data_IF_291827718533
#
_entry.id   IF_291827718533
#
_cell.length_a   1.000
_cell.length_b   1.000
_cell.length_c   1.000
_cell.angle_alpha   90.00
_cell.angle_beta   90.00
_cell.angle_gamma   90.00
#
_symmetry.space_group_name_H-M   'P 1'
#
loop_
_entity.id
_entity.type
_entity.pdbx_description
1 polymer ?
#
# COMPACT_ATOMS: atom_id res chain seq x y z
N UNK A 1 8.14 3.26 24.99
CA UNK A 1 8.21 4.66 24.11
C UNK A 1 8.20 5.61 24.94
N UNK A 2 10.00 6.47 24.96
CA UNK A 2 10.06 7.40 25.40
C UNK A 2 9.37 9.05 25.37
N UNK A 3 9.37 9.91 25.92
CA UNK A 3 9.04 11.33 25.42
C UNK A 3 9.86 11.89 24.06
N UNK A 4 10.86 11.46 23.88
CA UNK A 4 11.86 12.14 22.77
C UNK A 4 11.02 11.49 21.46
N UNK A 5 10.92 9.89 21.39
CA UNK A 5 10.01 9.23 20.50
C UNK A 5 8.72 10.03 20.29
N UNK A 6 7.83 9.70 21.65
CA UNK A 6 6.48 10.26 21.19
C UNK A 6 6.76 12.04 20.77
N UNK A 7 7.66 12.77 20.64
CA UNK A 7 7.94 14.03 20.31
C UNK A 7 8.43 13.76 18.75
N UNK A 8 9.20 13.35 18.30
CA UNK A 8 9.51 13.20 16.95
C UNK A 8 8.31 12.78 16.08
N UNK A 9 6.61 11.96 16.62
CA UNK A 9 6.07 11.54 16.18
C UNK A 9 5.12 12.66 15.68
N UNK A 10 5.01 13.73 16.80
CA UNK A 10 4.26 14.63 16.94
C UNK A 10 4.72 16.19 16.03
N UNK A 11 6.24 15.43 16.00
CA UNK A 11 7.15 16.81 15.04
C UNK A 11 5.95 16.16 13.53
N UNK A 12 6.36 15.15 13.32
CA UNK A 12 5.67 14.56 11.85
C UNK A 12 4.32 15.02 11.73
N UNK A 13 3.35 14.41 12.80
CA UNK A 13 2.00 14.72 12.71
C UNK A 13 1.62 16.68 12.38
N UNK A 14 2.31 17.30 12.90
CA UNK A 14 2.58 18.69 12.52
C UNK A 14 2.94 19.02 10.93
N UNK A 15 3.42 18.30 10.57
CA UNK A 15 4.22 18.70 8.91
C UNK A 15 3.13 18.18 8.14
N UNK A 16 2.61 16.89 8.42
CA UNK A 16 1.43 16.20 7.52
C UNK A 16 0.35 16.67 7.44
N UNK A 17 -0.49 17.39 6.33
CA UNK A 17 -1.57 17.43 6.02
C UNK A 17 -2.30 16.35 5.53
N UNK A 18 -3.31 16.19 6.17
CA UNK A 18 -4.49 15.15 5.66
C UNK A 18 -5.45 15.19 5.38
N UNK A 19 -6.09 14.96 4.71
CA UNK A 19 -7.31 14.96 3.90
C UNK A 19 -8.69 14.29 4.17
N UNK A 20 -9.40 14.36 4.44
CA UNK A 20 -10.84 13.73 4.95
C UNK A 20 -11.46 13.33 3.63
N UNK A 21 -12.84 12.77 3.41
CA UNK A 21 -13.48 12.49 2.46
C UNK A 21 -13.46 13.26 1.44
N UNK A 22 -13.93 14.36 2.03
CA UNK A 22 -14.60 15.36 1.37
C UNK A 22 -13.42 16.58 0.64
N UNK A 23 -12.43 16.22 0.83
CA UNK A 23 -11.09 16.80 0.72
C UNK A 23 -10.80 18.04 1.77
N UNK A 24 -11.18 17.84 3.03
CA UNK A 24 -10.49 18.97 3.70
C UNK A 24 -9.38 18.15 4.57
N UNK A 25 -8.47 19.47 5.12
CA UNK A 25 -7.54 19.36 5.77
C UNK A 25 -7.73 18.92 7.22
N UNK A 26 -7.63 17.83 7.99
CA UNK A 26 -7.66 17.39 9.12
C UNK A 26 -6.04 17.12 9.67
N UNK A 27 -5.99 17.29 10.88
CA UNK A 27 -4.60 16.99 11.42
C UNK A 27 -4.85 15.51 12.58
N UNK A 28 -3.94 15.12 12.05
CA UNK A 28 -3.83 13.47 12.67
C UNK A 28 -2.65 13.51 14.06
N UNK A 29 -2.93 13.28 15.10
CA UNK A 29 -2.01 12.92 16.23
C UNK A 29 -0.39 12.24 16.07
N UNK A 30 0.34 12.22 16.14
CA UNK A 30 1.78 11.63 16.21
C UNK A 30 1.19 10.14 16.53
N UNK A 31 0.63 10.33 17.68
CA UNK A 31 -0.03 8.59 18.15
C UNK A 31 -0.76 7.78 17.25
N UNK A 32 -1.62 8.62 16.26
CA UNK A 32 -2.31 8.11 15.18
C UNK A 32 -1.66 7.74 13.98
N UNK A 33 -0.77 8.77 13.73
CA UNK A 33 0.59 8.65 12.57
C UNK A 33 1.44 7.18 13.10
N UNK A 34 1.54 7.03 14.22
CA UNK A 34 2.40 6.01 14.51
C UNK A 34 1.81 4.48 14.27
N UNK A 35 0.55 4.21 15.17
CA UNK A 35 -0.03 3.48 14.20
C UNK A 35 -0.72 3.46 13.06
N UNK A 36 -1.16 4.43 12.08
CA UNK A 36 -1.03 3.81 10.48
C UNK A 36 -0.02 3.29 9.84
N UNK A 37 1.17 3.85 10.15
CA UNK A 37 2.31 3.61 9.75
C UNK A 37 3.18 2.08 10.26
N UNK A 38 2.62 1.62 11.70
CA UNK A 38 3.23 0.78 11.96
C UNK A 38 2.36 -0.63 11.70
N UNK A 39 1.42 -0.33 11.45
CA UNK A 39 0.11 -1.67 11.34
C UNK A 39 -0.30 -1.50 10.29
N UNK A 40 0.55 -0.42 9.16
CA UNK A 40 0.44 -1.47 7.77
C UNK A 40 2.06 -2.13 7.35
N UNK A 41 3.33 -1.52 8.10
CA UNK A 41 4.47 -2.02 7.90
C UNK A 41 4.29 -3.37 8.29
N UNK A 42 4.00 -3.96 9.76
CA UNK A 42 3.34 -5.06 10.37
C UNK A 42 2.59 -5.81 9.21
N UNK A 43 1.85 -5.53 8.75
CA UNK A 43 0.89 -6.19 7.85
C UNK A 43 1.37 -6.58 6.35
N UNK A 44 2.64 -5.93 6.18
CA UNK A 44 3.71 -5.96 4.76
C UNK A 44 4.53 -7.14 5.29
N UNK A 45 4.94 -7.55 6.53
CA UNK A 45 5.96 -8.61 7.20
C UNK A 45 6.87 -7.17 7.30
N UNK A 46 7.08 -6.08 7.69
CA UNK A 46 8.06 -5.46 8.23
C UNK A 46 7.81 -5.28 9.96
N UNK A 47 8.90 -4.93 10.60
CA UNK A 47 9.27 -5.10 11.92
C UNK A 47 8.56 -3.72 12.51
N UNK A 48 7.92 -3.66 13.54
CA UNK A 48 8.07 -2.81 14.11
C UNK A 48 8.86 -1.32 14.33
N UNK A 49 8.77 -0.01 14.06
CA UNK A 49 9.59 1.04 14.11
C UNK A 49 9.31 1.97 14.74
N UNK A 50 10.00 2.20 16.37
CA UNK A 50 9.81 3.22 17.03
C UNK A 50 9.92 4.49 16.47
N UNK A 51 11.00 4.59 16.52
CA UNK A 51 11.89 5.83 15.60
C UNK A 51 10.78 6.62 14.87
N UNK A 52 10.63 8.07 14.80
CA UNK A 52 9.88 8.99 14.54
C UNK A 52 10.44 9.73 12.84
N UNK A 53 9.89 9.65 11.74
CA UNK A 53 9.90 9.48 10.40
C UNK A 53 11.18 10.79 10.24
N UNK A 54 12.06 10.60 10.26
CA UNK A 54 12.88 12.31 9.99
C UNK A 54 12.68 12.88 8.78
N UNK A 55 11.79 12.66 7.54
CA UNK A 55 11.09 13.16 6.99
C UNK A 55 9.99 13.99 6.88
N UNK A 56 9.66 15.20 6.60
CA UNK A 56 8.40 15.58 6.67
C UNK A 56 7.59 15.30 5.46
N UNK A 57 6.23 14.31 5.16
CA UNK A 57 5.20 14.36 4.23
C UNK A 57 4.87 12.57 4.08
N UNK A 58 4.16 12.89 3.25
CA UNK A 58 3.92 11.59 2.60
C UNK A 58 4.57 11.00 1.45
N UNK A 59 5.23 9.85 1.51
CA UNK A 59 6.02 9.25 0.13
C UNK A 59 4.85 9.41 -1.03
N UNK A 60 5.12 9.14 -2.07
CA UNK A 60 4.26 9.71 -3.58
C UNK A 60 3.87 8.23 -3.66
N UNK A 61 2.75 8.17 -4.17
CA UNK A 61 1.85 6.98 -5.02
C UNK A 61 2.59 6.83 -5.81
N UNK A 62 2.15 5.66 -6.78
CA UNK A 62 2.66 5.00 -8.28
C UNK A 62 1.77 5.41 -8.97
N UNK A 63 1.77 6.20 -10.13
CA UNK A 63 1.49 6.45 -11.09
C UNK A 63 1.40 5.07 -12.09
N UNK A 64 2.19 3.92 -12.28
CA UNK A 64 2.54 2.56 -13.08
C UNK A 64 1.85 1.46 -12.44
N UNK A 65 1.08 1.28 -11.23
CA UNK A 65 0.77 0.61 -10.31
C UNK A 65 -0.73 -0.24 -11.29
N UNK A 66 -0.90 -1.70 -11.86
CA UNK A 66 -1.33 -1.71 -12.76
C UNK A 66 -1.54 -3.13 -12.01
N UNK A 67 -2.66 -3.85 -12.31
CA UNK A 67 -3.16 -5.09 -11.72
C UNK A 67 -3.96 -6.08 -12.82
N UNK A 68 -3.31 -7.70 -12.94
CA UNK A 68 -4.08 -8.65 -13.74
C UNK A 68 -4.05 -9.57 -12.79
N UNK A 69 -4.67 -10.56 -13.46
CA UNK A 69 -4.94 -11.90 -12.30
C UNK A 69 -5.75 -12.47 -13.29
N UNK A 70 -5.79 -14.41 -12.87
CA UNK A 70 -6.25 -15.25 -13.86
C UNK A 70 -6.62 -16.22 -12.54
N UNK A 71 -8.27 -17.02 -13.08
CA UNK A 71 -8.81 -17.94 -12.39
C UNK A 71 -7.90 -19.31 -12.05
N UNK A 72 -7.08 -19.53 -12.99
CA UNK A 72 -6.50 -20.60 -13.46
C UNK A 72 -5.30 -20.58 -12.83
N UNK A 73 -4.75 -19.72 -12.33
CA UNK A 73 -2.92 -19.79 -11.17
C UNK A 73 -3.69 -19.05 -9.63
N UNK A 74 -5.01 -18.39 -9.45
CA UNK A 74 -5.31 -17.61 -8.56
C UNK A 74 -4.61 -16.89 -7.82
N UNK A 75 -3.66 -16.37 -8.75
CA UNK A 75 -2.68 -15.17 -8.20
C UNK A 75 -2.86 -13.90 -9.17
N UNK A 76 -2.49 -12.68 -8.40
CA UNK A 76 -2.28 -11.31 -8.72
C UNK A 76 -1.18 -10.94 -9.45
N UNK A 77 -0.46 -10.43 -10.60
CA UNK A 77 0.27 -9.86 -10.97
C UNK A 77 0.00 -8.65 -11.15
N UNK A 78 1.11 -8.07 -10.52
CA UNK A 78 1.45 -6.56 -9.67
C UNK A 78 2.34 -6.01 -11.42
N UNK A 79 2.09 -4.81 -11.68
CA UNK A 79 3.29 -3.96 -12.40
C UNK A 79 3.59 -2.71 -11.69
N UNK A 80 4.53 -2.36 -11.48
CA UNK A 80 4.83 -1.09 -10.37
C UNK A 80 5.82 -0.25 -11.10
N UNK A 81 6.38 0.78 -10.92
CA UNK A 81 7.52 1.64 -10.96
C UNK A 81 8.36 1.05 -10.69
N UNK A 82 10.12 0.71 -11.49
CA UNK A 82 11.09 0.45 -10.96
C UNK A 82 11.96 1.56 -10.73
N UNK A 83 11.47 2.65 -11.18
CA UNK A 83 11.60 4.29 -10.44
C UNK A 83 11.75 4.80 -9.36
N UNK A 84 10.72 4.53 -8.80
CA UNK A 84 10.47 4.88 -7.37
C UNK A 84 11.31 4.43 -6.13
N UNK A 85 11.99 5.58 -5.63
CA UNK A 85 12.64 5.22 -4.49
C UNK A 85 12.42 3.78 -3.53
N UNK A 86 11.39 3.62 -2.69
CA UNK A 86 10.70 2.29 -2.50
C UNK A 86 11.09 1.13 -3.18
N UNK A 87 11.65 1.11 -4.88
CA UNK A 87 11.95 0.00 -5.25
C UNK A 87 12.96 -1.02 -4.81
N UNK A 88 14.24 0.15 -4.60
CA UNK A 88 15.45 0.19 -4.31
C UNK A 88 15.54 0.37 -3.32
N UNK A 89 15.08 0.22 -1.70
CA UNK A 89 14.66 0.50 -0.42
C UNK A 89 14.87 -0.70 0.77
N UNK A 90 15.67 -1.18 1.24
CA UNK A 90 15.86 -2.21 2.09
C UNK A 90 14.40 -2.33 2.91
N UNK A 91 13.30 -2.63 3.19
CA UNK A 91 12.74 -2.18 4.39
C UNK A 91 11.48 -1.42 3.89
N UNK A 92 11.58 -1.00 2.70
CA UNK A 92 10.52 -0.30 1.67
C UNK A 92 9.38 -1.50 1.32
N UNK A 93 8.08 -1.40 1.23
CA UNK A 93 7.16 -2.29 0.89
C UNK A 93 6.37 -1.51 -0.13
N UNK A 94 5.52 -2.54 -1.22
CA UNK A 94 4.08 -2.17 -1.85
C UNK A 94 3.15 -2.54 -1.21
N UNK A 95 2.50 -2.57 -0.37
CA UNK A 95 1.34 -3.58 0.06
C UNK A 95 0.21 -3.03 -0.81
N UNK A 96 -0.13 -4.67 -1.18
CA UNK A 96 -1.25 -4.50 -2.52
C UNK A 96 -2.35 -5.29 -1.52
N UNK A 97 -4.01 -4.66 -1.84
CA UNK A 97 -5.39 -4.87 -1.22
C UNK A 97 -6.45 -5.11 -2.44
N UNK A 98 -6.77 -6.08 -2.23
CA UNK A 98 -7.63 -6.82 -3.44
C UNK A 98 -9.01 -6.63 -3.11
N UNK A 99 -10.24 -5.92 -3.77
CA UNK A 99 -11.31 -6.05 -3.53
C UNK A 99 -12.29 -7.62 -3.65
N UNK A 100 -13.21 -7.74 -3.23
CA UNK A 100 -14.04 -9.10 -3.36
C UNK A 100 -14.80 -8.96 -4.70
N UNK A 101 -14.21 -9.83 -5.57
CA UNK A 101 -14.69 -10.15 -7.32
C UNK A 101 -15.86 -9.69 -7.25
N UNK A 102 -15.97 -8.54 -7.99
CA UNK A 102 -17.92 -8.35 -8.05
C UNK A 102 -18.02 -8.61 -10.02
N UNK A 103 -19.80 -8.99 -10.39
CA UNK A 103 -20.05 -8.73 -11.94
C UNK A 103 -19.67 -7.68 -12.53
N UNK A 104 -19.05 -8.00 -13.72
CA UNK A 104 -18.65 -7.40 -14.75
C UNK A 104 -18.97 -5.93 -15.08
N UNK A 105 -20.46 -6.14 -14.72
CA UNK A 105 -21.72 -4.28 -14.76
C UNK A 105 -21.68 -3.93 -13.45
N UNK A 106 -20.87 -4.08 -12.38
CA UNK A 106 -20.19 -3.09 -11.76
C UNK A 106 -19.05 -1.74 -11.84
N UNK A 107 -19.78 -0.49 -11.75
CA UNK A 107 -18.47 0.39 -11.95
C UNK A 107 -17.79 0.87 -10.50
N UNK A 108 -18.42 0.74 -9.42
CA UNK A 108 -17.97 0.94 -8.56
C UNK A 108 -17.50 0.43 -7.51
N UNK A 109 -16.30 0.45 -6.89
CA UNK A 109 -15.85 -0.53 -5.22
C UNK A 109 -15.49 0.19 -4.29
N UNK A 110 -15.75 0.25 -3.30
CA UNK A 110 -15.61 0.80 -2.04
C UNK A 110 -15.33 0.04 -0.66
N UNK A 111 -15.05 -1.11 -1.07
CA UNK A 111 -14.88 -2.35 -0.07
C UNK A 111 -15.88 -2.99 0.17
N UNK A 112 -15.66 -4.22 1.35
CA UNK A 112 -14.45 -4.62 1.70
C UNK A 112 -13.45 -5.20 1.02
N UNK A 113 -12.24 -4.44 1.57
CA UNK A 113 -10.58 -4.61 1.10
C UNK A 113 -9.62 -5.88 1.75
N UNK A 114 -9.22 -6.39 1.70
CA UNK A 114 -8.20 -7.37 2.00
C UNK A 114 -6.69 -7.73 1.78
N UNK A 115 -5.48 -7.46 2.63
CA UNK A 115 -4.48 -7.62 2.23
C UNK A 115 -4.49 -8.77 1.24
N UNK A 116 -3.75 -8.75 -0.14
CA UNK A 116 -2.89 -9.77 -1.18
C UNK A 116 -2.00 -10.21 -0.52
N UNK A 117 -1.18 -9.24 0.13
CA UNK A 117 0.53 -9.12 0.54
C UNK A 117 1.05 -8.16 0.19
N UNK A 118 2.31 -8.19 0.58
CA UNK A 118 3.42 -6.95 -0.25
C UNK A 118 4.16 -7.74 -1.04
N UNK A 119 5.06 -6.24 -1.99
CA UNK A 119 6.38 -6.99 -2.79
C UNK A 119 7.69 -6.10 -1.84
N UNK A 120 8.23 -6.58 -1.60
CA UNK A 120 9.50 -6.27 -0.51
C UNK A 120 10.58 -5.18 -1.32
N UNK A 121 10.77 -3.81 -1.37
CA UNK A 121 12.00 -3.46 -1.68
C UNK A 121 13.51 -3.94 -1.50
N UNK A 122 14.46 -4.07 -2.44
CA UNK A 122 15.60 -4.72 -2.30
C UNK A 122 16.44 -3.30 -2.83
N UNK A 123 18.00 -3.48 -1.85
CA UNK A 123 18.85 -2.21 -2.45
C UNK A 123 19.45 -2.43 -3.30
N UNK A 124 20.01 -2.25 -4.33
CA UNK A 124 20.95 -2.16 -5.75
C UNK A 124 20.26 -2.98 -6.94
N UNK A 125 19.37 -4.10 -6.21
CA UNK A 125 18.85 -4.78 -7.79
C UNK A 125 17.24 -4.58 -7.90
N UNK A 126 16.74 -4.12 -6.48
CA UNK A 126 15.11 -4.15 -6.49
C UNK A 126 14.37 -5.50 -6.61
N UNK A 127 12.83 -5.43 -6.40
CA UNK A 127 12.33 -6.58 -6.50
C UNK A 127 11.79 -7.35 -7.81
N UNK A 128 12.58 -8.78 -7.95
CA UNK A 128 12.46 -9.13 -9.45
C UNK A 128 11.36 -9.91 -10.07
N UNK A 129 11.27 -9.43 -10.89
CA UNK A 129 9.84 -9.77 -11.72
C UNK A 129 9.74 -11.15 -12.19
N UNK A 130 9.03 -11.54 -12.36
CA UNK A 130 7.06 -11.21 -12.07
C UNK A 130 6.97 -10.98 -10.60
N UNK A 131 6.15 -9.74 -10.17
CA UNK A 131 5.62 -9.73 -8.85
C UNK A 131 4.15 -10.84 -8.86
N UNK A 132 4.13 -11.36 -8.22
CA UNK A 132 3.20 -11.92 -8.24
C UNK A 132 2.36 -12.35 -6.38
N UNK A 133 1.96 -12.23 -6.25
CA UNK A 133 0.98 -11.96 -4.90
C UNK A 133 -0.17 -13.37 -5.05
N UNK A 134 -0.39 -14.05 -3.87
CA UNK A 134 -1.84 -15.04 -4.13
C UNK A 134 -2.94 -14.03 -3.89
N UNK A 135 -3.92 -14.06 -4.00
CA UNK A 135 -5.42 -13.75 -4.53
C UNK A 135 -5.87 -13.78 -3.21
N UNK A 136 -6.45 -12.95 -2.09
CA UNK A 136 -7.00 -13.14 -0.90
C UNK A 136 -8.80 -13.52 -0.95
N UNK A 137 -8.89 -13.90 -2.37
CA UNK A 137 -10.37 -13.92 -2.76
C UNK A 137 -10.34 -14.86 -3.70
N UNK A 138 -10.94 -16.03 -4.01
CA UNK A 138 -10.94 -16.84 -4.76
C UNK A 138 -11.40 -15.85 -6.35
N UNK A 139 -10.51 -16.04 -7.16
CA UNK A 139 -10.58 -15.33 -8.62
C UNK A 139 -11.51 -16.19 -9.71
N UNK A 140 -12.76 -15.49 -10.51
CA UNK A 140 -13.71 -16.45 -11.05
C UNK A 140 -13.49 -15.48 -12.56
N UNK A 141 -13.41 -16.33 -13.38
CA UNK A 141 -13.62 -15.57 -14.86
C UNK A 141 -14.45 -14.94 -14.89
N UNK A 142 -14.28 -14.13 -16.04
CA UNK A 142 -15.04 -12.34 -16.12
C UNK A 142 -15.50 -11.54 -14.75
N UNK A 143 -15.25 -12.23 -13.70
CA UNK A 143 -15.61 -11.46 -12.85
C UNK A 143 -14.38 -10.03 -12.48
N UNK A 144 -15.27 -8.44 -12.31
CA UNK A 144 -14.42 -7.48 -12.21
C UNK A 144 -13.50 -7.48 -10.66
N UNK A 145 -12.41 -6.83 -10.87
CA UNK A 145 -11.73 -7.07 -9.59
C UNK A 145 -10.97 -5.56 -9.33
N UNK A 146 -10.94 -4.99 -8.06
CA UNK A 146 -10.67 -3.62 -7.98
C UNK A 146 -8.66 -4.32 -6.97
N UNK A 147 -8.16 -3.50 -6.93
CA UNK A 147 -6.78 -3.58 -6.55
C UNK A 147 -6.29 -2.25 -5.37
N UNK A 148 -5.86 -1.74 -4.94
CA UNK A 148 -5.45 -0.96 -4.34
C UNK A 148 -4.02 -1.19 -3.14
N UNK A 149 -2.92 -0.11 -4.08
CA UNK A 149 -1.76 -0.38 -2.88
C UNK A 149 -1.54 0.57 -2.01
N UNK A 150 -0.82 0.69 -1.29
CA UNK A 150 0.12 2.01 -0.99
C UNK A 150 1.82 1.75 -0.98
N UNK A 151 2.40 2.70 -0.63
CA UNK A 151 3.64 2.73 -0.36
C UNK A 151 4.39 2.87 0.90
N UNK A 152 5.04 1.87 1.30
CA UNK A 152 5.59 1.89 3.14
C UNK A 152 7.05 2.40 2.69
N UNK A 153 7.89 3.20 3.36
CA UNK A 153 9.20 3.63 3.66
C UNK A 153 9.81 2.45 4.75
N UNK A 154 11.02 2.66 4.42
CA UNK A 154 11.63 2.18 5.48
C UNK A 154 11.82 2.60 6.66
N UNK A 155 11.49 4.34 6.99
CA UNK A 155 11.15 5.01 8.01
C UNK A 155 9.49 4.67 8.96
N UNK A 156 8.89 4.06 8.12
CA UNK A 156 7.51 3.23 8.48
C UNK A 156 6.72 4.72 7.36
N UNK A 157 7.01 5.70 6.89
CA UNK A 157 6.24 6.64 6.04
C UNK A 157 5.62 5.67 5.38
N UNK A 158 3.89 5.58 5.08
CA UNK A 158 3.33 5.39 4.18
C UNK A 158 2.28 6.40 3.54
N UNK A 159 2.32 6.06 2.13
CA UNK A 159 1.86 6.97 1.12
C UNK A 159 0.09 7.04 1.47
N UNK A 160 -0.54 7.58 0.88
CA UNK A 160 -2.21 7.68 0.65
C UNK A 160 -2.37 6.29 -0.22
N UNK A 161 -3.32 5.87 -0.10
CA UNK A 161 -3.65 4.86 -1.24
C UNK A 161 -4.32 4.87 -2.52
N UNK A 162 -3.34 4.87 -3.05
CA UNK A 162 -3.88 4.46 -4.95
C UNK A 162 -4.52 3.47 -5.51
N UNK A 163 -5.09 3.70 -5.92
CA UNK A 163 -5.60 2.66 -7.13
C UNK A 163 -5.12 1.70 -8.68
N UNK A 164 -5.40 0.54 -8.63
CA UNK A 164 -5.21 -0.07 -10.03
C UNK A 164 -6.69 0.59 -10.87
N UNK A 165 -6.21 0.49 -12.36
CA UNK A 165 -7.48 0.12 -13.30
C UNK A 165 -8.45 -1.13 -12.95
N UNK A 166 -9.50 -1.29 -12.94
CA UNK A 166 -10.06 -2.63 -12.62
C UNK A 166 -10.02 -3.74 -13.73
N UNK A 167 -9.66 -4.62 -13.55
CA UNK A 167 -9.74 -5.71 -14.50
C UNK A 167 -10.77 -6.59 -14.36
N UNK A 168 -10.83 -7.43 -15.23
CA UNK A 168 -11.35 -8.48 -15.57
C UNK A 168 -10.80 -9.85 -15.13
N UNK A 169 -11.18 -10.92 -14.41
CA UNK A 169 -10.25 -11.75 -13.89
C UNK A 169 -9.96 -12.98 -15.29
N UNK A 170 -9.06 -13.60 -15.99
CA UNK A 170 -9.12 -13.74 -17.11
C UNK A 170 -8.88 -15.38 -16.47
N UNK A 171 -8.89 -16.33 -17.80
CA UNK A 171 -9.08 -17.69 -17.03
C UNK A 171 -7.88 -18.07 -17.02
#
# INVERSE_FOLDING_TARGET
MDDLIRGAWETYAKGVNWNNRLGETIILSGFNHFIRSNAALLMAGGSLITAGPPDIGLPPGDDLFAVTGTATSGKLTITCSELLDWFKETGAYLSVEMGRPQSASRNFFAGPWRNAGAIAGLDDTGPTPPHELTAPFTLVETQKVWCRARIIRADARCSTFFGAAPFAAGA
#
